data_IF_283390783431
#
_entry.id   IF_283390783431
#
_cell.length_a   1.000
_cell.length_b   1.000
_cell.length_c   1.000
_cell.angle_alpha   90.00
_cell.angle_beta   90.00
_cell.angle_gamma   90.00
#
_symmetry.space_group_name_H-M   'P 1'
#
loop_
_entity.id
_entity.type
_entity.pdbx_description
1 polymer ?
#
# COMPACT_ATOMS: atom_id res chain seq x y z
N UNK A 1 6.41 -1.23 -15.82
CA UNK A 1 7.63 -1.58 -15.17
C UNK A 1 8.44 -1.97 -16.51
N UNK A 2 9.98 -1.48 -16.85
CA UNK A 2 10.81 -2.26 -18.02
C UNK A 2 10.92 -3.60 -17.72
N UNK A 3 11.38 -4.23 -18.60
CA UNK A 3 11.48 -5.61 -19.09
C UNK A 3 12.93 -5.87 -17.71
N UNK A 4 13.86 -5.27 -17.81
CA UNK A 4 15.04 -5.31 -17.10
C UNK A 4 14.82 -5.10 -15.35
N UNK A 5 13.65 -4.50 -14.95
CA UNK A 5 12.87 -4.62 -13.39
C UNK A 5 12.18 -5.66 -13.27
N UNK A 6 11.67 -6.61 -14.03
CA UNK A 6 10.83 -7.44 -13.75
C UNK A 6 11.39 -8.70 -13.10
N UNK A 7 10.78 -9.14 -12.02
CA UNK A 7 10.80 -10.43 -10.99
C UNK A 7 10.91 -11.69 -11.95
N UNK A 8 11.52 -12.68 -12.30
CA UNK A 8 11.53 -13.89 -12.82
C UNK A 8 10.21 -14.49 -12.98
N UNK A 9 9.06 -14.08 -11.76
CA UNK A 9 8.02 -14.82 -12.43
C UNK A 9 6.87 -13.54 -13.23
N UNK A 10 7.41 -12.56 -13.21
CA UNK A 10 6.19 -11.63 -13.43
C UNK A 10 5.99 -11.54 -15.26
N UNK A 11 5.27 -11.78 -16.12
CA UNK A 11 5.11 -11.20 -17.69
C UNK A 11 4.91 -9.69 -17.66
N UNK A 12 4.25 -9.20 -16.63
CA UNK A 12 3.93 -7.97 -16.45
C UNK A 12 3.49 -7.45 -15.14
N UNK A 13 4.20 -6.20 -14.85
CA UNK A 13 4.29 -5.31 -13.41
C UNK A 13 3.84 -4.13 -13.38
N UNK A 14 2.87 -3.47 -12.48
CA UNK A 14 2.52 -2.21 -12.30
C UNK A 14 2.03 -2.38 -11.03
N UNK A 15 3.13 -0.62 -10.60
CA UNK A 15 3.88 -0.18 -9.31
C UNK A 15 2.91 0.96 -9.23
N UNK A 16 2.33 1.04 -8.38
CA UNK A 16 1.61 2.77 -7.48
C UNK A 16 2.39 3.05 -6.98
N UNK A 17 2.87 4.25 -7.17
CA UNK A 17 4.07 5.22 -6.13
C UNK A 17 2.91 6.11 -5.81
N UNK A 18 3.22 6.83 -4.34
CA UNK A 18 2.57 8.04 -3.88
C UNK A 18 3.95 8.58 -4.07
N UNK A 19 3.37 10.14 -3.74
CA UNK A 19 3.92 11.33 -3.45
C UNK A 19 4.84 10.76 -2.30
N UNK A 20 6.33 11.81 -1.90
CA UNK A 20 7.18 11.18 -0.73
C UNK A 20 8.25 12.85 -1.22
N UNK A 21 7.62 14.37 -0.51
CA UNK A 21 8.17 15.11 -0.17
C UNK A 21 9.89 15.06 0.24
N UNK A 22 10.09 14.24 0.87
CA UNK A 22 11.69 13.95 1.19
C UNK A 22 12.36 13.13 0.36
N UNK A 23 11.99 12.35 -0.52
CA UNK A 23 12.51 11.97 -1.37
C UNK A 23 13.23 12.42 -2.68
N UNK A 24 14.46 11.95 -2.93
CA UNK A 24 15.31 12.43 -4.14
C UNK A 24 14.48 13.15 -5.48
N UNK A 25 13.72 11.31 -5.97
CA UNK A 25 12.54 11.75 -6.94
C UNK A 25 11.72 11.76 -6.57
N UNK A 26 11.22 11.97 -5.57
CA UNK A 26 9.71 12.36 -4.91
C UNK A 26 8.34 11.18 -4.83
N UNK A 27 8.74 9.89 -4.99
CA UNK A 27 7.90 8.99 -5.63
C UNK A 27 8.80 7.44 -4.89
N UNK A 28 7.27 6.71 -4.24
CA UNK A 28 7.63 5.12 -3.77
C UNK A 28 7.04 4.71 -4.25
N UNK A 29 7.05 3.31 -4.27
CA UNK A 29 5.95 2.44 -4.56
C UNK A 29 5.77 2.19 -3.22
N UNK A 30 4.54 2.25 -3.20
CA UNK A 30 3.61 1.72 -2.02
C UNK A 30 2.60 0.24 -2.36
N UNK A 31 2.42 0.11 -3.30
CA UNK A 31 2.16 -1.56 -3.86
C UNK A 31 2.49 -1.57 -5.58
N UNK A 32 2.73 -2.67 -5.68
CA UNK A 32 2.68 -3.51 -7.03
C UNK A 32 1.97 -4.51 -7.38
N UNK A 33 1.40 -4.39 -8.57
CA UNK A 33 0.46 -5.75 -9.10
C UNK A 33 1.01 -6.53 -10.10
N UNK A 34 1.18 -7.68 -10.57
CA UNK A 34 2.24 -8.42 -11.10
C UNK A 34 1.10 -9.94 -11.66
N UNK A 35 1.30 -10.00 -13.22
CA UNK A 35 0.42 -10.98 -13.91
C UNK A 35 1.51 -12.20 -13.99
N UNK A 36 1.28 -13.18 -13.49
CA UNK A 36 2.49 -14.21 -13.63
C UNK A 36 2.33 -15.58 -14.51
N UNK A 37 1.18 -15.23 -15.26
CA UNK A 37 0.79 -16.53 -16.19
C UNK A 37 0.70 -18.18 -15.46
N UNK A 38 1.52 -18.68 -16.22
CA UNK A 38 1.37 -19.82 -15.69
C UNK A 38 2.63 -20.55 -15.00
N UNK A 39 3.62 -19.32 -15.10
CA UNK A 39 5.05 -19.51 -14.19
C UNK A 39 4.49 -20.17 -12.88
N UNK A 40 4.21 -19.32 -11.55
CA UNK A 40 3.98 -20.37 -10.16
C UNK A 40 3.24 -21.86 -10.75
N UNK A 41 2.12 -21.83 -11.45
CA UNK A 41 1.51 -22.85 -11.23
C UNK A 41 2.23 -24.20 -11.76
N UNK A 42 2.80 -23.98 -12.82
CA UNK A 42 3.78 -24.94 -13.39
C UNK A 42 5.30 -25.27 -12.31
N UNK A 43 5.51 -24.37 -11.73
CA UNK A 43 6.33 -24.72 -10.54
C UNK A 43 5.91 -25.69 -9.03
N UNK A 44 4.33 -25.11 -8.65
CA UNK A 44 3.46 -25.85 -7.79
C UNK A 44 2.61 -27.04 -8.25
N UNK A 45 2.69 -27.46 -9.55
CA UNK A 45 2.01 -28.26 -9.96
C UNK A 45 0.61 -28.32 -9.98
N UNK A 46 -0.12 -27.29 -9.61
CA UNK A 46 -1.16 -26.56 -9.88
C UNK A 46 -1.91 -26.65 -10.92
N UNK A 47 -3.10 -27.65 -11.38
CA UNK A 47 -3.51 -27.78 -12.33
C UNK A 47 -5.67 -27.55 -12.18
N UNK A 48 -6.11 -27.22 -12.86
CA UNK A 48 -7.61 -27.15 -12.89
C UNK A 48 -8.18 -27.25 -14.51
N UNK A 49 -9.58 -27.43 -14.56
CA UNK A 49 -10.08 -28.31 -15.86
C UNK A 49 -10.77 -26.52 -16.01
N UNK A 50 -9.99 -26.18 -17.60
CA UNK A 50 -10.52 -25.11 -17.95
C UNK A 50 -10.88 -25.60 -19.61
N UNK A 51 -12.30 -25.26 -19.88
CA UNK A 51 -12.73 -25.62 -21.30
C UNK A 51 -12.82 -26.56 -21.64
N UNK A 52 -12.95 -27.76 -20.24
CA UNK A 52 -12.80 -29.41 -19.95
C UNK A 52 -11.68 -29.96 -20.04
N UNK A 53 -10.51 -29.35 -20.80
CA UNK A 53 -8.81 -29.74 -20.07
C UNK A 53 -8.36 -29.27 -18.85
N UNK A 54 -7.24 -30.42 -18.61
CA UNK A 54 -6.79 -30.23 -17.64
C UNK A 54 -5.40 -29.20 -17.84
N UNK A 55 -5.33 -28.07 -17.36
CA UNK A 55 -4.46 -26.89 -17.88
C UNK A 55 -3.82 -25.77 -16.20
N UNK A 56 -2.83 -25.44 -16.34
CA UNK A 56 -2.39 -24.67 -15.64
C UNK A 56 -3.11 -22.86 -15.58
N UNK A 57 -3.74 -22.96 -14.59
CA UNK A 57 -4.26 -21.11 -14.32
C UNK A 57 -3.04 -20.79 -14.61
N UNK A 58 -3.66 -19.26 -14.73
CA UNK A 58 -2.87 -17.85 -14.86
C UNK A 58 -3.13 -17.38 -13.17
N UNK A 59 -1.83 -16.87 -12.57
CA UNK A 59 -1.48 -16.48 -11.44
C UNK A 59 -1.85 -14.84 -11.22
N UNK A 60 -2.50 -14.15 -10.58
CA UNK A 60 -1.73 -12.62 -10.41
C UNK A 60 -1.44 -12.59 -8.94
N UNK A 61 -0.76 -11.12 -8.39
CA UNK A 61 -0.29 -11.38 -7.00
C UNK A 61 -0.59 -9.58 -7.38
N UNK A 62 -0.71 -8.92 -6.08
CA UNK A 62 -0.60 -7.77 -5.65
C UNK A 62 -0.73 -6.98 -4.38
N UNK A 63 0.34 -6.24 -3.92
CA UNK A 63 0.15 -5.57 -2.40
C UNK A 63 -1.13 -4.94 -2.32
N UNK A 64 -1.79 -4.93 -1.50
CA UNK A 64 -3.28 -4.85 -1.41
C UNK A 64 -2.22 -3.30 -1.03
N UNK A 65 -1.93 -2.99 0.43
CA UNK A 65 -1.02 -1.47 0.55
C UNK A 65 -0.11 -1.97 1.71
N UNK A 66 1.64 -1.57 1.35
CA UNK A 66 2.54 -1.73 1.64
C UNK A 66 2.76 -0.70 3.23
N UNK A 67 1.97 -1.31 4.12
CA UNK A 67 1.33 -0.57 5.39
C UNK A 67 2.40 0.63 5.86
N UNK A 68 3.84 0.11 5.89
CA UNK A 68 4.68 0.73 6.60
C UNK A 68 4.67 2.40 5.90
N UNK A 69 5.02 1.93 4.03
CA UNK A 69 5.31 3.14 3.34
C UNK A 69 3.98 4.14 3.34
N UNK A 70 2.64 3.27 3.61
CA UNK A 70 1.58 4.10 3.14
C UNK A 70 1.26 5.15 4.66
N UNK A 71 1.41 4.75 5.43
CA UNK A 71 2.02 5.40 7.23
C UNK A 71 3.12 6.52 6.60
N UNK A 72 3.79 6.49 6.23
CA UNK A 72 5.26 7.53 5.50
C UNK A 72 4.84 8.21 4.75
N UNK A 73 3.44 8.18 3.53
CA UNK A 73 2.95 8.92 2.88
C UNK A 73 2.36 9.67 3.31
N UNK A 74 1.35 9.22 4.58
CA UNK A 74 0.49 10.26 5.22
C UNK A 74 0.73 11.16 6.01
N UNK A 75 1.84 10.82 6.88
CA UNK A 75 2.59 11.45 7.21
C UNK A 75 3.51 12.84 6.79
N UNK A 76 3.96 12.56 5.97
CA UNK A 76 4.77 13.76 4.84
C UNK A 76 3.40 14.24 4.58
N UNK A 77 2.64 13.89 3.68
CA UNK A 77 1.89 15.17 2.95
C UNK A 77 0.65 15.33 3.89
N UNK A 78 1.08 15.01 5.34
CA UNK A 78 -0.44 15.48 5.97
C UNK A 78 0.08 16.24 7.31
N UNK A 79 1.87 16.22 6.90
CA UNK A 79 2.08 17.22 8.18
C UNK A 79 2.01 18.82 8.03
N UNK A 80 1.60 19.68 9.40
CA UNK A 80 1.25 20.83 9.05
C UNK A 80 2.35 20.95 10.26
N UNK A 81 3.60 22.16 9.81
CA UNK A 81 4.61 22.42 10.37
C UNK A 81 3.84 23.89 11.89
N UNK A 82 3.15 24.67 11.08
CA UNK A 82 2.51 25.76 12.40
C UNK A 82 1.92 24.88 13.52
N UNK A 83 1.24 23.87 13.26
CA UNK A 83 -0.12 23.21 14.03
C UNK A 83 0.95 22.31 15.19
N UNK A 84 2.09 21.70 13.86
CA UNK A 84 2.25 20.13 14.53
C UNK A 84 1.85 19.30 14.88
N UNK A 85 1.05 18.93 13.92
CA UNK A 85 -0.23 17.84 13.87
C UNK A 85 0.02 17.69 12.47
N UNK A 86 -0.23 16.25 12.26
CA UNK A 86 -1.00 15.04 10.73
C UNK A 86 -2.43 15.20 10.57
N UNK A 87 -2.85 15.65 9.50
CA UNK A 87 -4.12 15.43 9.33
C UNK A 87 -4.30 13.72 8.82
N UNK A 88 -5.69 13.34 9.70
CA UNK A 88 -5.65 11.90 9.38
C UNK A 88 -7.20 11.79 8.28
N UNK A 89 -6.60 11.18 6.88
CA UNK A 89 -7.59 10.96 5.64
C UNK A 89 -8.99 10.64 5.98
N UNK A 90 -9.75 11.25 5.57
CA UNK A 90 -11.40 10.83 6.21
C UNK A 90 -11.77 9.76 6.10
N UNK A 91 -11.12 8.90 5.19
CA UNK A 91 -11.59 7.11 5.38
C UNK A 91 -11.05 6.28 6.01
N UNK A 92 -9.91 6.97 6.94
CA UNK A 92 -9.20 6.25 8.12
C UNK A 92 -10.00 6.98 9.87
N UNK A 93 -10.75 8.11 9.29
CA UNK A 93 -11.40 8.42 10.95
C UNK A 93 -12.09 7.29 11.54
N UNK A 94 -13.95 6.96 10.69
CA UNK A 94 -14.39 5.83 11.96
C UNK A 94 -13.41 4.75 12.48
N UNK A 95 -11.53 4.58 12.10
CA UNK A 95 -10.66 3.73 12.53
C UNK A 95 -10.21 3.95 13.61
N UNK A 96 -10.74 5.67 13.90
CA UNK A 96 -9.30 6.33 14.99
C UNK A 96 -10.31 7.11 15.74
N UNK A 97 -11.06 6.49 16.39
CA UNK A 97 -11.93 7.07 16.97
C UNK A 97 -12.91 8.54 16.57
N UNK A 98 -12.72 8.68 15.66
CA UNK A 98 -13.23 9.73 14.61
C UNK A 98 -12.22 10.75 14.99
N UNK A 99 -11.34 10.85 15.61
CA UNK A 99 -9.86 11.61 15.51
C UNK A 99 -9.44 11.92 14.07
N UNK A 100 -9.53 13.62 14.05
CA UNK A 100 -8.90 14.43 12.42
C UNK A 100 -7.71 14.71 12.68
N UNK A 101 -6.58 14.48 13.50
CA UNK A 101 -5.78 15.11 13.28
C UNK A 101 -4.64 13.93 14.51
N UNK A 102 -3.58 14.03 14.59
CA UNK A 102 -2.43 13.21 14.74
C UNK A 102 -1.61 14.37 15.52
N UNK A 103 -1.04 14.53 16.42
CA UNK A 103 -0.17 15.65 17.03
C UNK A 103 -0.36 15.94 18.61
N UNK A 104 0.53 16.80 18.95
CA UNK A 104 0.65 17.11 20.43
C UNK A 104 -0.52 17.78 20.69
N UNK A 105 -1.79 17.21 20.84
CA UNK A 105 -2.59 17.97 21.39
C UNK A 105 -2.53 18.11 22.94
N UNK A 106 -2.77 19.28 23.29
CA UNK A 106 -2.52 19.91 25.12
C UNK A 106 -3.34 19.04 25.74
N UNK A 107 -2.31 18.62 26.62
CA UNK A 107 -2.96 17.64 27.47
C UNK A 107 -4.35 17.72 27.97
N UNK A 108 -5.38 16.60 28.07
CA UNK A 108 -6.39 16.79 28.48
C UNK A 108 -5.95 16.85 29.96
N UNK A 109 -6.74 17.87 30.79
CA UNK A 109 -5.98 18.43 31.72
C UNK A 109 -6.90 17.43 32.56
N UNK A 110 -6.42 16.11 33.54
CA UNK A 110 -7.23 15.34 34.31
C UNK A 110 -8.22 15.98 34.90
N UNK A 111 -8.87 17.35 34.92
CA UNK A 111 -9.84 17.80 35.46
C UNK A 111 -11.13 17.78 35.36
N UNK A 112 -11.39 16.80 34.38
CA UNK A 112 -13.17 16.52 33.58
C UNK A 112 -13.11 15.40 33.88
N UNK A 113 -13.06 14.62 34.74
CA UNK A 113 -12.93 13.34 35.90
C UNK A 113 -13.49 13.64 36.64
N UNK A 114 -14.16 14.41 37.14
CA UNK A 114 -15.11 13.90 38.59
C UNK A 114 -16.69 14.85 38.76
#
# INVERSE_FOLDING_TARGET
MPSHDLGASATRKIDMEAFFPSRRDNWGEVTSASMCTDYQTRRLGTRTRIDGKLAFPWTSNGTALAVPRVIAAILENGWDEEAKTVTIPECLRPWMDGKEKIGLGGRRSSVDRV
#
